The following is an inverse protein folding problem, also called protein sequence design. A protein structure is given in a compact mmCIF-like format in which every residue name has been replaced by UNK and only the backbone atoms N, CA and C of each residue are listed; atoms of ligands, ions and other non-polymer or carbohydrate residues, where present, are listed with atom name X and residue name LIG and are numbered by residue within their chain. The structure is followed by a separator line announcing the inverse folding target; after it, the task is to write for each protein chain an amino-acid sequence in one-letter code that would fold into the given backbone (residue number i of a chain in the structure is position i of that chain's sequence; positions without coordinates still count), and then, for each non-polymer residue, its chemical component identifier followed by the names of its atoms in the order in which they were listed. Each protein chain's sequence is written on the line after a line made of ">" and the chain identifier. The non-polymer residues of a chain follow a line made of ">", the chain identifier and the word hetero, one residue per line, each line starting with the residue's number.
data_IF_201982536970
#
_entry.id   IF_201982536970
#
_cell.length_a   1.000
_cell.length_b   1.000
_cell.length_c   1.000
_cell.angle_alpha   90.00
_cell.angle_beta   90.00
_cell.angle_gamma   90.00
#
_symmetry.space_group_name_H-M   'P 1'
#
loop_
_entity.id
_entity.type
_entity.pdbx_description
1 polymer ?
#
# COMPACT_ATOMS: atom_id res chain seq x y z
N UNK A 1 -5.07 -15.65 20.19
CA UNK A 1 -4.45 -15.14 18.65
C UNK A 1 -4.42 -13.42 19.38
N UNK A 2 -2.93 -12.96 19.48
CA UNK A 2 -2.29 -11.68 19.77
C UNK A 2 -2.70 -10.85 18.62
N UNK A 3 -2.80 -9.82 18.79
CA UNK A 3 -3.31 -8.59 17.65
C UNK A 3 -1.69 -8.60 16.94
N UNK A 4 -0.62 -8.56 17.44
CA UNK A 4 0.67 -8.70 16.42
C UNK A 4 0.53 -10.10 15.71
N UNK A 5 0.10 -11.40 15.66
CA UNK A 5 0.27 -12.68 14.90
C UNK A 5 -1.10 -12.28 14.06
N UNK A 6 -2.35 -11.26 14.14
CA UNK A 6 -3.26 -11.14 12.98
C UNK A 6 -2.42 -10.06 12.32
N UNK A 7 -1.94 -9.23 12.81
CA UNK A 7 -1.22 -8.21 11.96
C UNK A 7 -0.12 -9.00 11.21
N UNK A 8 0.65 -9.91 11.33
CA UNK A 8 1.34 -10.49 10.42
C UNK A 8 1.05 -11.01 9.32
N UNK A 9 -0.05 -11.67 9.85
CA UNK A 9 -1.07 -12.67 8.85
C UNK A 9 -1.45 -11.41 7.44
N UNK A 10 -1.57 -10.73 7.58
CA UNK A 10 -2.42 -10.13 6.93
C UNK A 10 -1.68 -9.42 5.79
N UNK A 11 -0.48 -10.12 5.41
CA UNK A 11 0.76 -10.54 4.29
C UNK A 11 0.78 -9.43 3.24
N UNK A 12 1.16 -7.67 4.04
CA UNK A 12 1.47 -6.24 3.41
C UNK A 12 2.11 -6.89 2.20
N UNK A 13 1.47 -5.99 1.04
CA UNK A 13 1.84 -6.34 -0.59
C UNK A 13 2.30 -4.83 -0.77
N UNK A 14 3.18 -4.68 -1.79
CA UNK A 14 3.76 -3.37 -2.33
C UNK A 14 2.79 -3.05 -3.93
N UNK A 15 2.11 -1.95 -3.90
CA UNK A 15 1.46 -1.57 -4.93
C UNK A 15 1.87 -0.92 -5.81
N UNK A 16 2.00 -1.20 -7.39
CA UNK A 16 3.24 -0.09 -8.46
C UNK A 16 1.87 0.71 -8.69
N UNK A 17 2.65 1.98 -9.63
CA UNK A 17 1.96 3.19 -10.50
C UNK A 17 1.19 2.56 -11.46
N UNK A 18 0.94 1.41 -11.87
CA UNK A 18 0.23 0.36 -12.91
C UNK A 18 -0.38 -0.29 -12.56
N UNK A 19 -1.08 -0.42 -11.09
CA UNK A 19 -2.45 -1.16 -10.73
C UNK A 19 -1.82 -2.31 -10.65
N UNK A 20 -0.89 -2.91 -10.20
CA UNK A 20 -0.50 -4.21 -10.18
C UNK A 20 0.42 -4.31 -8.71
N UNK A 21 -0.14 -5.60 -8.10
CA UNK A 21 1.19 -5.93 -6.61
C UNK A 21 2.15 -6.38 -7.27
N UNK A 22 3.45 -5.89 -6.50
CA UNK A 22 4.49 -6.37 -7.08
C UNK A 22 5.56 -7.46 -5.95
N UNK A 23 4.74 -8.00 -5.21
CA UNK A 23 5.41 -8.72 -3.89
C UNK A 23 5.07 -8.27 -3.01
N UNK A 24 5.93 -8.36 -1.72
CA UNK A 24 5.93 -8.09 -0.46
C UNK A 24 6.43 -6.63 -0.40
N UNK A 25 5.68 -6.03 0.76
CA UNK A 25 5.99 -4.68 1.31
C UNK A 25 7.54 -4.68 1.97
N UNK A 26 7.69 -3.80 2.13
CA UNK A 26 9.45 -3.70 2.42
C UNK A 26 10.78 -3.62 1.13
N UNK A 27 10.21 -4.67 0.25
CA UNK A 27 11.32 -5.29 -0.79
C UNK A 27 11.72 -4.16 -1.97
N UNK A 28 11.13 -2.93 -1.69
CA UNK A 28 11.94 -1.70 -2.29
C UNK A 28 12.80 -1.03 -2.48
N UNK A 29 13.79 -1.47 -3.76
CA UNK A 29 15.34 -0.99 -3.85
C UNK A 29 15.43 0.83 -4.08
N UNK A 30 14.51 1.51 -4.33
CA UNK A 30 14.17 2.77 -3.33
C UNK A 30 13.74 3.07 -2.55
N UNK A 31 14.47 3.88 -1.27
CA UNK A 31 13.83 3.86 0.40
C UNK A 31 13.12 5.32 0.18
N UNK A 32 13.87 6.39 -0.89
CA UNK A 32 13.78 7.88 -0.20
C UNK A 32 12.45 8.08 -1.20
N UNK A 33 11.70 7.31 -1.91
CA UNK A 33 10.00 7.48 -2.06
C UNK A 33 9.49 6.08 -2.32
N UNK A 34 8.95 5.35 -1.26
CA UNK A 34 8.55 3.77 -0.98
C UNK A 34 7.47 4.31 -2.11
N UNK A 35 6.57 2.72 -2.46
CA UNK A 35 5.67 2.26 -3.22
C UNK A 35 4.43 2.02 -1.83
N UNK A 36 3.42 2.16 -2.31
CA UNK A 36 2.37 2.07 -1.36
C UNK A 36 2.56 0.87 -0.67
N UNK A 37 2.05 0.54 0.73
CA UNK A 37 1.44 -0.67 0.93
C UNK A 37 0.58 -1.19 1.40
N UNK A 38 -0.10 -2.22 1.27
CA UNK A 38 -1.32 -2.14 1.77
C UNK A 38 -1.52 -3.81 2.25
N UNK A 39 -2.38 -4.47 2.81
CA UNK A 39 -3.09 -5.88 3.33
C UNK A 39 -3.30 -6.16 2.03
N UNK A 40 -2.53 -8.19 2.14
CA UNK A 40 -3.15 -8.01 0.83
C UNK A 40 -4.83 -8.60 0.56
N UNK A 41 -5.00 -8.46 1.67
CA UNK A 41 -6.77 -8.62 1.37
C UNK A 41 -7.13 -7.27 0.59
N UNK A 42 -6.97 -6.67 1.38
CA UNK A 42 -7.43 -4.81 0.74
C UNK A 42 -7.02 -4.97 -0.93
N UNK A 43 -5.58 -5.33 -0.70
CA UNK A 43 -5.04 -5.10 -2.96
C UNK A 43 -5.91 -5.96 -3.48
N UNK A 44 -6.40 -7.31 -3.18
CA UNK A 44 -7.08 -7.69 -3.93
C UNK A 44 -8.68 -7.53 -3.94
N UNK A 45 -9.24 -6.94 -3.13
CA UNK A 45 -10.57 -6.10 -3.14
C UNK A 45 -10.30 -4.43 -3.65
N UNK A 46 -9.61 -4.62 -4.31
CA UNK A 46 -9.46 -2.87 -5.11
C UNK A 46 -9.12 -3.39 -6.49
N UNK A 47 -9.64 -2.14 -7.65
CA UNK A 47 -9.62 -2.71 -8.88
C UNK A 47 -8.57 -1.91 -9.51
N UNK A 48 -8.03 -2.51 -10.34
CA UNK A 48 -6.46 -1.79 -10.68
C UNK A 48 -6.39 -0.36 -11.32
N UNK A 49 -7.64 -0.22 -11.30
CA UNK A 49 -7.75 1.69 -11.09
C UNK A 49 -7.50 2.00 -10.20
N UNK A 50 -7.94 1.62 -8.95
CA UNK A 50 -8.43 2.28 -7.46
C UNK A 50 -6.86 1.74 -7.19
N UNK A 51 -5.61 1.02 -7.08
CA UNK A 51 -4.60 0.21 -6.91
C UNK A 51 -3.67 1.11 -7.68
N UNK A 52 -3.48 1.71 -9.10
CA UNK A 52 -2.81 2.73 -9.26
C UNK A 52 -3.14 4.66 -8.50
N UNK A 53 -3.92 4.62 -8.65
CA UNK A 53 -4.80 5.53 -7.60
C UNK A 53 -4.05 6.07 -6.50
N UNK A 54 -3.77 4.84 -5.60
CA UNK A 54 -3.65 4.89 -4.38
C UNK A 54 -1.79 5.27 -4.22
N UNK A 55 -1.69 3.77 -5.03
CA UNK A 55 0.15 4.29 -5.81
C UNK A 55 0.63 5.52 -5.90
N UNK A 56 -0.32 6.55 -7.22
CA UNK A 56 -0.26 7.57 -7.30
C UNK A 56 0.15 8.30 -6.64
N UNK A 57 -0.50 8.58 -5.92
CA UNK A 57 -1.28 9.53 -4.72
C UNK A 57 0.04 9.83 -3.80
N UNK A 58 0.18 8.37 -3.44
CA UNK A 58 1.63 8.22 -1.97
C UNK A 58 3.32 8.65 -2.86
N UNK A 59 3.31 7.91 -4.37
CA UNK A 59 4.71 8.53 -5.32
C UNK A 59 4.89 10.28 -4.89
N UNK A 60 3.85 11.23 -5.70
CA UNK A 60 3.26 12.39 -5.84
C UNK A 60 3.88 12.90 -4.25
N UNK A 61 3.11 12.25 -3.57
CA UNK A 61 3.42 13.13 -2.14
C UNK A 61 4.95 13.25 -1.41
N UNK A 62 5.47 11.45 -2.00
CA UNK A 62 6.71 11.38 -1.84
C UNK A 62 7.62 12.39 -2.67
N UNK A 63 7.35 12.76 -3.76
CA UNK A 63 7.98 13.63 -4.19
C UNK A 63 8.22 14.97 -3.70
N UNK A 64 7.12 15.14 -2.52
CA UNK A 64 7.18 16.48 -2.16
C UNK A 64 7.69 16.40 -0.71
N UNK A 65 8.70 15.27 -0.25
CA UNK A 65 9.13 15.04 1.29
C UNK A 65 7.95 14.54 1.71
N UNK A 66 6.59 13.94 1.28
CA UNK A 66 5.90 13.76 2.54
C UNK A 66 6.32 12.12 2.78
N UNK A 67 6.60 11.37 3.76
CA UNK A 67 7.01 10.26 4.06
C UNK A 67 5.34 9.41 4.63
N UNK A 68 4.36 10.05 5.49
CA UNK A 68 2.95 9.91 5.69
C UNK A 68 1.97 10.28 4.91
N UNK A 69 1.19 9.79 4.49
CA UNK A 69 0.11 9.60 3.21
C UNK A 69 -1.20 9.42 3.50
N UNK A 70 -2.46 9.79 3.65
CA UNK A 70 -3.44 9.33 3.64
C UNK A 70 -3.92 8.38 2.37
N UNK A 71 -4.52 7.10 2.83
CA UNK A 71 -4.99 6.27 1.77
C UNK A 71 -6.14 6.91 0.81
N UNK A 72 -6.14 6.38 -0.54
CA UNK A 72 -7.67 6.78 -1.18
C UNK A 72 -8.46 6.08 -0.23
N UNK A 73 -10.20 6.74 -0.69
CA UNK A 73 -11.02 6.22 0.42
C UNK A 73 -11.41 5.18 0.16
N UNK A 74 -11.36 4.64 -1.52
CA UNK A 74 -11.28 2.85 -1.36
C UNK A 74 -10.57 2.05 -0.84
N UNK A 75 -9.26 3.03 -0.73
CA UNK A 75 -7.80 2.10 0.25
C UNK A 75 -7.76 2.09 1.13
N UNK A 76 -8.64 2.89 2.12
CA UNK A 76 -8.65 2.86 3.38
C UNK A 76 -8.69 1.72 3.80
N UNK A 77 -7.58 1.63 4.74
CA UNK A 77 -7.59 -0.06 5.51
C UNK A 77 -8.72 0.57 6.96
N UNK A 78 -9.76 -0.39 7.12
CA UNK A 78 -10.23 -0.02 8.71
C UNK A 78 -10.00 -1.25 8.97
N UNK A 79 -9.39 -0.93 10.58
CA UNK A 79 -9.00 -2.74 11.37
C UNK A 79 -10.53 -2.70 11.78
N UNK A 80 -11.55 -4.19 11.50
CA UNK A 80 -11.90 -4.37 12.78
C UNK A 80 -11.92 -5.20 13.53
#
# INVERSE_FOLDING_TARGET
>A
MGELKKWREQNWVRIGRDGKIKGPCGTSKNKKNPDRCLPLAKARSLSKRQLAKTARKKKAAGRKGKQFVSNTPAAKVRNS
#
